data_IF_729891600143
#
_entry.id   IF_729891600143
#
_cell.length_a   1.000
_cell.length_b   1.000
_cell.length_c   1.000
_cell.angle_alpha   90.00
_cell.angle_beta   90.00
_cell.angle_gamma   90.00
#
_symmetry.space_group_name_H-M   'P 1'
#
loop_
_entity.id
_entity.type
_entity.pdbx_description
1 polymer ?
#
# COMPACT_ATOMS: atom_id res chain seq x y z
N UNK A 1 -2.08 57.65 -11.08
CA UNK A 1 -2.25 56.16 -11.14
C UNK A 1 -2.15 55.07 -11.94
N UNK A 2 -1.68 54.35 -10.84
CA UNK A 2 -1.45 52.83 -11.19
C UNK A 2 -3.04 52.32 -11.34
N UNK A 3 -3.17 51.08 -12.30
CA UNK A 3 -4.40 50.37 -12.08
C UNK A 3 -3.33 49.29 -11.23
N UNK A 4 -4.03 48.57 -10.29
CA UNK A 4 -4.01 47.73 -8.94
C UNK A 4 -3.80 46.29 -9.56
N UNK A 5 -3.05 45.52 -9.27
CA UNK A 5 -2.97 44.39 -9.71
C UNK A 5 -3.86 43.30 -9.53
N UNK A 6 -4.39 42.36 -10.30
CA UNK A 6 -5.13 41.17 -10.73
C UNK A 6 -4.10 40.64 -9.72
N UNK A 7 -3.47 39.57 -8.93
CA UNK A 7 -2.50 38.51 -8.72
C UNK A 7 -3.66 37.33 -8.89
N UNK A 8 -3.25 36.71 -9.96
CA UNK A 8 -3.59 35.07 -9.99
C UNK A 8 -2.48 34.26 -9.26
N UNK A 9 -3.45 34.19 -7.78
CA UNK A 9 -2.60 33.83 -6.93
C UNK A 9 -2.37 32.37 -6.84
N UNK A 10 -1.37 31.48 -7.65
CA UNK A 10 -1.20 30.07 -7.88
C UNK A 10 0.69 30.18 -8.65
N UNK A 11 1.32 31.14 -7.58
CA UNK A 11 2.62 31.51 -8.04
C UNK A 11 3.45 30.01 -8.48
N UNK A 12 4.01 29.76 -9.43
CA UNK A 12 4.78 28.40 -9.38
C UNK A 12 5.90 28.29 -8.17
N UNK A 13 5.74 26.78 -7.51
CA UNK A 13 6.90 26.98 -6.60
C UNK A 13 8.38 26.17 -7.08
N UNK A 14 9.03 27.25 -6.46
CA UNK A 14 10.36 26.63 -6.76
C UNK A 14 10.72 25.59 -5.86
N UNK A 15 11.40 24.46 -6.86
CA UNK A 15 12.09 22.97 -6.34
C UNK A 15 13.93 23.05 -6.68
N UNK A 16 14.73 23.25 -5.63
CA UNK A 16 15.68 23.15 -5.42
C UNK A 16 16.06 21.64 -3.98
N UNK A 17 17.61 21.06 -4.87
CA UNK A 17 17.89 20.09 -3.76
C UNK A 17 19.66 20.74 -3.32
N UNK A 18 19.85 21.53 -4.23
CA UNK A 18 21.59 22.10 -4.35
C UNK A 18 22.20 21.94 -2.66
N UNK A 19 23.03 21.20 -2.23
CA UNK A 19 23.52 21.56 -1.02
C UNK A 19 22.98 21.05 0.29
N UNK A 20 21.84 19.81 -0.01
CA UNK A 20 20.76 19.44 0.45
C UNK A 20 21.93 17.67 1.61
N UNK A 21 21.46 17.44 2.41
CA UNK A 21 21.81 16.10 2.50
C UNK A 21 20.66 15.30 2.53
N UNK A 22 21.23 13.47 1.98
CA UNK A 22 20.19 12.86 1.91
C UNK A 22 18.79 12.74 2.76
N UNK A 23 19.18 13.11 4.08
CA UNK A 23 17.58 13.06 5.08
C UNK A 23 16.54 14.68 4.82
N UNK A 24 17.69 15.86 4.65
CA UNK A 24 16.78 16.81 3.70
C UNK A 24 16.15 17.09 2.58
N UNK A 25 16.72 15.67 1.65
CA UNK A 25 16.17 15.76 0.41
C UNK A 25 14.91 14.87 0.37
N UNK A 26 15.46 13.53 1.70
CA UNK A 26 13.66 13.51 1.58
C UNK A 26 12.54 14.58 1.95
N UNK A 27 12.99 14.98 3.07
CA UNK A 27 11.59 16.08 3.89
C UNK A 27 11.23 17.11 2.62
N UNK A 28 12.76 17.28 1.59
CA UNK A 28 11.83 18.21 0.52
C UNK A 28 10.69 17.08 -0.40
N UNK A 29 11.11 16.07 -0.44
CA UNK A 29 10.51 15.55 -1.57
C UNK A 29 9.28 15.24 -0.90
N UNK A 30 9.02 15.02 0.55
CA UNK A 30 7.68 14.76 0.92
C UNK A 30 6.71 16.25 1.06
N UNK A 31 7.41 17.46 1.21
CA UNK A 31 6.50 18.88 0.75
C UNK A 31 6.22 19.26 -0.61
N UNK A 32 7.06 18.23 -1.49
CA UNK A 32 7.04 18.24 -3.43
C UNK A 32 5.74 17.87 -3.19
N UNK A 33 5.82 16.33 -2.70
CA UNK A 33 4.44 15.49 -2.62
C UNK A 33 3.20 16.20 -2.02
N UNK A 34 3.18 16.97 -1.04
CA UNK A 34 2.45 17.60 -0.78
C UNK A 34 1.73 18.92 -1.62
N UNK A 35 2.89 19.70 -2.03
CA UNK A 35 2.44 20.54 -2.68
C UNK A 35 1.60 19.96 -4.20
N UNK A 36 2.15 19.36 -4.63
CA UNK A 36 2.13 18.66 -6.09
C UNK A 36 0.14 18.65 -6.24
N UNK A 37 -0.12 18.19 -5.09
CA UNK A 37 -1.51 18.13 -4.88
C UNK A 37 -2.36 19.30 -4.98
N UNK A 38 -1.98 20.09 -4.63
CA UNK A 38 -2.71 21.43 -4.85
C UNK A 38 -2.20 21.96 -6.57
N UNK A 39 -1.44 21.45 -7.37
CA UNK A 39 -1.20 21.86 -8.95
C UNK A 39 -2.67 20.65 -9.09
N UNK A 40 -3.22 20.06 -8.32
CA UNK A 40 -4.40 19.24 -9.20
C UNK A 40 -5.81 19.64 -9.06
N UNK A 41 -5.75 21.07 -8.56
CA UNK A 41 -6.51 21.81 -8.69
C UNK A 41 -7.72 22.33 -9.77
N UNK A 42 -9.25 22.08 -9.98
CA UNK A 42 -9.77 22.32 -11.34
C UNK A 42 -9.28 21.92 -12.24
N UNK A 43 -9.94 20.36 -12.56
CA UNK A 43 -10.30 19.88 -13.75
C UNK A 43 -8.73 19.78 -14.28
N UNK A 44 -7.65 19.70 -13.56
CA UNK A 44 -6.03 19.28 -14.47
C UNK A 44 -5.75 17.77 -14.23
N UNK A 45 -5.34 17.49 -15.09
CA UNK A 45 -4.96 15.98 -15.35
C UNK A 45 -3.71 16.19 -14.35
N UNK A 46 -3.43 14.58 -14.23
CA UNK A 46 -2.04 14.45 -13.23
C UNK A 46 -0.79 14.50 -13.91
N UNK A 47 -0.71 14.79 -15.07
CA UNK A 47 0.21 14.82 -16.10
C UNK A 47 0.40 16.88 -16.25
N UNK A 48 -0.65 17.11 -16.22
CA UNK A 48 -0.71 18.76 -16.26
C UNK A 48 -0.22 19.09 -15.06
N UNK A 49 -0.50 18.55 -14.05
CA UNK A 49 0.30 18.83 -12.51
C UNK A 49 1.84 18.27 -11.87
N UNK A 50 1.91 17.02 -13.11
CA UNK A 50 3.56 17.06 -13.29
C UNK A 50 4.39 18.24 -13.78
N UNK A 51 4.16 18.33 -15.20
CA UNK A 51 4.24 19.46 -16.06
C UNK A 51 4.67 20.84 -15.36
N UNK A 52 3.71 21.25 -14.42
CA UNK A 52 3.90 22.37 -13.39
C UNK A 52 4.77 22.29 -12.85
N UNK A 53 4.75 20.93 -12.23
CA UNK A 53 6.05 20.48 -10.89
C UNK A 53 7.38 21.22 -11.58
N UNK A 54 7.13 20.49 -12.89
CA UNK A 54 8.69 20.53 -13.54
C UNK A 54 9.03 22.49 -13.96
N UNK A 55 8.18 22.85 -14.18
CA UNK A 55 8.32 24.16 -14.40
C UNK A 55 9.06 24.86 -13.68
N UNK A 56 8.94 24.33 -11.96
CA UNK A 56 9.25 24.87 -10.77
C UNK A 56 10.78 24.38 -10.53
N UNK A 57 11.15 22.92 -10.97
CA UNK A 57 12.50 23.16 -10.37
C UNK A 57 13.70 23.57 -11.33
N UNK A 58 14.66 23.44 -10.26
CA UNK A 58 16.36 24.64 -10.59
C UNK A 58 17.08 23.44 -9.66
N UNK A 59 18.09 23.91 -10.12
CA UNK A 59 19.65 23.60 -9.64
C UNK A 59 20.09 22.15 -10.34
N UNK A 60 20.07 21.11 -9.20
CA UNK A 60 20.77 19.88 -9.61
C UNK A 60 19.37 19.13 -10.34
N UNK A 61 18.01 19.53 -9.91
CA UNK A 61 17.07 18.81 -10.63
C UNK A 61 16.43 19.29 -11.92
N UNK A 62 16.72 20.55 -12.36
CA UNK A 62 16.79 20.97 -14.09
C UNK A 62 17.71 20.19 -14.84
N UNK A 63 18.74 20.17 -13.85
CA UNK A 63 19.71 19.47 -15.00
C UNK A 63 19.53 18.29 -15.35
N UNK A 64 18.83 17.38 -13.94
CA UNK A 64 18.41 15.77 -14.14
C UNK A 64 17.76 15.70 -14.84
N UNK A 65 16.64 16.28 -15.49
CA UNK A 65 15.33 16.52 -15.81
C UNK A 65 15.51 16.90 -17.71
N UNK A 66 16.60 17.78 -17.68
CA UNK A 66 17.12 18.26 -19.03
C UNK A 66 17.66 17.30 -19.24
N UNK A 67 18.83 17.23 -19.11
CA UNK A 67 20.37 16.94 -19.36
C UNK A 67 20.49 15.31 -19.12
N UNK A 68 20.21 14.55 -18.03
CA UNK A 68 20.11 13.49 -17.75
C UNK A 68 19.07 12.12 -18.51
N UNK A 69 18.14 12.66 -18.08
CA UNK A 69 16.68 11.90 -18.94
C UNK A 69 16.89 12.11 -20.15
N UNK A 70 16.57 10.51 -20.87
CA UNK A 70 15.97 11.17 -22.22
C UNK A 70 14.85 11.03 -22.37
N UNK A 71 14.22 11.58 -24.04
CA UNK A 71 12.95 12.17 -24.24
C UNK A 71 12.17 10.63 -23.46
N UNK A 72 12.49 9.60 -23.71
CA UNK A 72 11.89 8.46 -23.47
C UNK A 72 11.38 8.73 -22.18
N UNK A 73 12.72 8.41 -21.09
CA UNK A 73 12.34 8.25 -20.11
C UNK A 73 11.26 9.37 -19.46
N UNK A 74 11.10 10.88 -19.99
CA UNK A 74 10.47 11.79 -20.09
C UNK A 74 8.99 11.65 -20.05
N UNK A 75 8.88 11.03 -21.13
CA UNK A 75 7.40 10.50 -21.47
C UNK A 75 7.03 9.17 -20.37
N UNK A 76 8.04 8.40 -20.08
CA UNK A 76 7.38 6.93 -19.63
C UNK A 76 6.75 7.60 -18.15
N UNK A 77 7.36 8.98 -17.50
CA UNK A 77 7.26 9.51 -16.58
C UNK A 77 5.87 10.38 -16.47
N UNK A 78 5.79 11.06 -17.52
CA UNK A 78 4.22 11.88 -17.81
C UNK A 78 3.17 11.15 -18.21
N UNK A 79 3.43 10.18 -18.59
CA UNK A 79 2.35 9.20 -18.59
C UNK A 79 2.03 8.19 -18.10
N UNK A 80 2.79 7.97 -17.07
CA UNK A 80 2.55 7.05 -15.93
C UNK A 80 1.25 6.80 -15.59
N UNK A 81 0.85 5.67 -15.35
CA UNK A 81 -0.90 5.29 -14.84
C UNK A 81 -0.57 4.27 -13.57
N UNK A 82 -1.30 4.35 -12.92
CA UNK A 82 -1.58 3.25 -11.78
C UNK A 82 -2.94 2.45 -11.82
N UNK A 83 -2.71 1.24 -11.30
CA UNK A 83 -4.19 0.44 -11.03
C UNK A 83 -4.66 0.77 -9.83
N UNK A 84 -5.70 1.33 -9.67
CA UNK A 84 -6.35 1.63 -8.22
C UNK A 84 -7.57 0.86 -8.18
N UNK A 85 -7.89 0.08 -6.95
CA UNK A 85 -8.63 -0.99 -6.99
C UNK A 85 -10.14 0.17 -6.02
N UNK A 86 -11.09 0.07 -7.05
CA UNK A 86 -12.32 0.79 -7.01
C UNK A 86 -13.64 -0.25 -5.97
N UNK A 87 -13.73 0.04 -4.81
CA UNK A 87 -15.04 -0.56 -4.58
C UNK A 87 -16.31 0.05 -5.07
N UNK A 88 -17.20 -0.99 -6.48
CA UNK A 88 -18.20 -0.65 -6.87
C UNK A 88 -19.66 -1.44 -5.83
N UNK A 89 -20.62 -0.39 -5.47
CA UNK A 89 -21.47 -1.01 -4.53
C UNK A 89 -22.82 -0.78 -5.40
N UNK A 90 -23.43 -1.70 -6.31
CA UNK A 90 -24.58 -1.92 -6.84
C UNK A 90 -25.52 -2.80 -6.52
N UNK A 91 -26.71 -2.39 -6.33
CA UNK A 91 -27.55 -3.64 -5.58
C UNK A 91 -27.15 -4.07 -4.09
N UNK A 92 -26.08 -3.71 -3.54
CA UNK A 92 -26.54 -4.72 -2.13
C UNK A 92 -25.19 -5.37 -2.32
N UNK A 93 -24.34 -5.82 -3.83
CA UNK A 93 -22.85 -6.30 -3.91
C UNK A 93 -21.92 -5.62 -4.25
N UNK A 94 -20.99 -5.50 -3.43
CA UNK A 94 -19.75 -5.10 -3.51
C UNK A 94 -18.55 -5.68 -4.32
N UNK A 95 -18.50 -5.47 -5.91
CA UNK A 95 -17.39 -5.72 -6.93
C UNK A 95 -16.08 -4.93 -6.15
N UNK A 96 -14.94 -5.42 -6.75
CA UNK A 96 -13.86 -4.91 -6.94
C UNK A 96 -13.70 -4.55 -8.21
N UNK A 97 -13.59 -3.75 -8.82
CA UNK A 97 -12.74 -3.25 -10.22
C UNK A 97 -11.81 -2.48 -10.15
N UNK A 98 -10.59 -2.30 -11.07
CA UNK A 98 -9.43 -2.11 -11.16
C UNK A 98 -9.67 -0.90 -12.31
N UNK A 99 -9.49 0.63 -11.76
CA UNK A 99 -9.23 1.53 -12.65
C UNK A 99 -8.05 2.23 -13.11
N UNK A 100 -7.63 1.86 -14.17
CA UNK A 100 -6.42 2.82 -14.40
C UNK A 100 -6.58 4.34 -14.45
N UNK A 101 -5.38 5.22 -13.68
CA UNK A 101 -5.95 6.13 -12.94
C UNK A 101 -4.26 6.57 -13.84
N UNK A 102 -4.13 8.39 -14.17
CA UNK A 102 -2.78 8.94 -14.13
C UNK A 102 -2.14 8.81 -13.06
N UNK A 103 -0.83 8.64 -12.69
CA UNK A 103 0.40 8.85 -11.76
C UNK A 103 1.41 9.52 -12.25
N UNK A 104 1.42 10.34 -13.25
CA UNK A 104 2.69 10.94 -13.26
C UNK A 104 3.40 11.78 -12.54
N UNK A 105 2.57 12.34 -11.21
CA UNK A 105 3.47 13.04 -10.20
C UNK A 105 3.48 12.13 -9.35
N UNK A 106 3.25 11.28 -8.58
CA UNK A 106 4.15 10.20 -8.16
C UNK A 106 5.03 9.73 -9.06
N UNK A 107 5.07 9.59 -9.98
CA UNK A 107 6.17 8.44 -10.54
C UNK A 107 7.58 9.52 -10.55
N UNK A 108 6.60 10.59 -10.95
CA UNK A 108 7.89 11.59 -11.05
C UNK A 108 8.86 11.82 -9.64
N UNK A 109 8.30 12.17 -8.80
CA UNK A 109 8.65 12.42 -7.40
C UNK A 109 9.59 11.37 -6.96
N UNK A 110 8.72 9.87 -6.87
CA UNK A 110 9.51 8.42 -6.90
C UNK A 110 10.81 7.91 -7.52
N UNK A 111 10.79 9.13 -9.19
CA UNK A 111 11.96 8.91 -9.87
C UNK A 111 13.36 9.92 -9.39
N UNK A 112 12.64 10.64 -8.71
CA UNK A 112 13.45 11.99 -8.24
C UNK A 112 14.29 10.96 -6.55
N UNK A 113 13.53 10.57 -6.03
CA UNK A 113 13.94 9.59 -4.66
C UNK A 113 14.63 9.05 -5.29
N UNK A 114 14.34 7.95 -6.03
CA UNK A 114 15.41 7.26 -6.64
C UNK A 114 16.48 7.36 -7.41
N UNK A 115 16.75 8.71 -7.94
CA UNK A 115 18.15 9.01 -8.74
C UNK A 115 19.09 9.73 -7.50
N UNK A 116 18.43 10.52 -6.53
CA UNK A 116 18.88 11.37 -5.59
C UNK A 116 19.27 10.58 -4.14
N UNK A 117 17.99 9.81 -3.59
CA UNK A 117 18.27 8.99 -2.40
C UNK A 117 18.88 7.94 -2.38
N UNK A 118 18.25 6.79 -3.59
CA UNK A 118 18.51 6.00 -3.79
C UNK A 118 17.53 4.63 -3.87
N UNK A 119 17.10 3.98 -2.84
CA UNK A 119 15.90 3.17 -2.74
C UNK A 119 14.63 4.14 -1.99
N UNK A 120 13.59 4.44 -3.28
CA UNK A 120 12.97 5.44 -2.96
C UNK A 120 11.41 5.18 -1.65
N UNK A 121 11.90 5.79 -0.52
CA UNK A 121 11.37 5.82 0.64
C UNK A 121 9.89 5.96 0.29
N UNK A 122 9.16 6.80 -0.54
CA UNK A 122 7.56 6.57 -0.86
C UNK A 122 7.08 5.40 -1.25
N UNK A 123 7.90 4.44 -1.83
CA UNK A 123 7.33 3.21 -1.78
C UNK A 123 7.10 2.42 -0.48
N UNK A 124 8.01 2.90 0.35
CA UNK A 124 8.05 2.52 2.05
C UNK A 124 7.10 3.18 2.86
N UNK A 125 6.76 4.20 2.75
CA UNK A 125 5.36 5.20 2.80
C UNK A 125 4.05 4.55 2.67
N UNK A 126 4.16 4.09 1.25
CA UNK A 126 2.89 3.66 0.37
C UNK A 126 2.81 2.34 0.64
N UNK A 127 3.56 1.32 1.12
CA UNK A 127 3.77 0.42 1.52
C UNK A 127 3.20 -0.02 3.17
N UNK A 128 3.43 0.96 4.29
CA UNK A 128 3.18 1.27 5.21
C UNK A 128 1.21 1.48 5.09
N UNK A 129 1.30 2.73 4.51
CA UNK A 129 -0.61 2.93 4.85
C UNK A 129 -1.09 1.32 4.18
N UNK A 130 -1.26 1.03 2.86
CA UNK A 130 -1.22 -0.26 2.44
C UNK A 130 -1.34 -1.39 3.74
N UNK A 131 -0.32 -1.51 4.49
CA UNK A 131 0.24 -2.94 5.20
C UNK A 131 -0.85 -2.24 6.77
N UNK A 132 -0.83 -1.33 6.87
CA UNK A 132 -1.41 -0.88 8.22
C UNK A 132 -3.27 -0.82 7.81
N UNK A 133 -4.08 -0.79 6.49
CA UNK A 133 -5.26 -0.80 6.01
C UNK A 133 -5.66 -2.08 5.81
N UNK A 134 -4.64 -3.01 5.69
CA UNK A 134 -5.05 -4.34 5.10
C UNK A 134 -5.08 -5.55 5.74
N UNK A 135 -6.21 -6.28 5.45
CA UNK A 135 -7.20 -7.15 6.45
C UNK A 135 -7.66 -8.17 5.22
N UNK A 136 -7.34 -9.27 6.17
CA UNK A 136 -8.32 -10.84 5.42
C UNK A 136 -9.82 -10.60 6.15
N UNK A 137 -10.91 -10.18 4.78
CA UNK A 137 -11.76 -10.31 5.55
C UNK A 137 -12.37 -12.08 5.66
N UNK A 138 -12.28 -12.66 4.72
CA UNK A 138 -12.61 -14.24 4.71
C UNK A 138 -11.65 -15.10 4.65
N UNK A 139 -11.29 -16.43 5.16
CA UNK A 139 -10.39 -17.34 4.63
C UNK A 139 -10.44 -17.37 2.80
N UNK A 140 -11.26 -17.76 2.44
CA UNK A 140 -11.10 -17.58 0.98
C UNK A 140 -10.49 -16.18 0.44
N UNK A 141 -9.90 -15.46 0.74
CA UNK A 141 -9.37 -14.38 1.17
C UNK A 141 -7.62 -14.07 1.16
N UNK A 142 -7.38 -15.03 1.93
CA UNK A 142 -5.85 -15.57 2.65
C UNK A 142 -4.79 -15.36 1.61
N UNK A 143 -5.09 -16.23 0.14
CA UNK A 143 -4.28 -16.35 -0.76
C UNK A 143 -3.95 -14.60 -1.19
N UNK A 144 -5.00 -14.27 -1.48
CA UNK A 144 -4.63 -12.70 -1.96
C UNK A 144 -3.87 -11.92 -0.64
N UNK A 145 -4.78 -11.91 0.26
CA UNK A 145 -4.18 -11.35 1.69
C UNK A 145 -2.58 -11.74 1.73
N UNK A 146 -2.21 -12.79 1.93
CA UNK A 146 -0.99 -13.09 2.07
C UNK A 146 0.52 -12.55 1.05
N UNK A 147 -0.25 -12.88 -0.19
CA UNK A 147 0.61 -12.62 -1.21
C UNK A 147 0.74 -11.00 -1.29
N UNK A 148 0.04 -9.81 -1.07
CA UNK A 148 0.03 -8.76 -0.82
C UNK A 148 0.66 -8.25 0.31
N UNK A 149 0.35 -8.40 1.63
CA UNK A 149 1.38 -8.56 2.81
C UNK A 149 2.41 -8.73 2.42
N UNK A 150 2.81 -9.69 1.88
CA UNK A 150 4.40 -10.36 1.98
C UNK A 150 4.78 -9.55 0.65
N UNK A 151 4.64 -9.33 -0.27
CA UNK A 151 5.07 -8.09 -1.51
C UNK A 151 4.85 -7.02 -0.71
N UNK A 152 3.91 -6.18 -0.23
CA UNK A 152 4.37 -4.86 0.36
C UNK A 152 5.50 -4.85 1.95
N UNK A 153 5.49 -5.98 2.55
CA UNK A 153 6.63 -5.93 3.57
C UNK A 153 8.00 -6.25 2.86
N UNK A 154 8.08 -6.87 1.93
CA UNK A 154 9.62 -7.84 1.53
C UNK A 154 10.37 -6.07 1.19
N UNK A 155 9.62 -4.86 0.91
CA UNK A 155 10.34 -4.20 0.14
C UNK A 155 10.50 -3.15 1.48
N UNK A 156 10.66 -3.27 2.77
CA UNK A 156 10.73 -2.65 4.11
C UNK A 156 11.98 -3.11 4.66
N UNK A 157 12.97 -2.21 5.28
CA UNK A 157 13.95 -2.44 6.13
C UNK A 157 14.36 -3.41 7.07
N UNK A 158 12.83 -3.21 7.64
CA UNK A 158 12.36 -3.25 9.14
C UNK A 158 11.29 -4.48 8.96
N UNK A 159 11.24 -5.54 7.50
CA UNK A 159 10.43 -6.44 7.65
C UNK A 159 10.74 -7.62 8.37
N UNK A 160 11.51 -7.68 9.16
CA UNK A 160 11.37 -8.81 10.20
C UNK A 160 11.54 -8.30 11.48
N UNK A 161 10.72 -7.19 11.81
CA UNK A 161 10.63 -6.51 13.23
C UNK A 161 9.36 -7.28 13.52
N UNK A 162 9.33 -8.24 14.51
CA UNK A 162 8.12 -8.85 15.58
C UNK A 162 6.70 -7.94 15.11
N UNK A 163 6.44 -6.33 15.53
CA UNK A 163 5.65 -5.86 15.18
C UNK A 163 4.71 -6.33 13.56
N UNK A 164 5.73 -6.66 12.90
CA UNK A 164 4.99 -7.15 11.32
C UNK A 164 4.40 -8.33 11.45
N UNK A 165 5.06 -9.40 11.92
CA UNK A 165 4.58 -10.47 12.20
C UNK A 165 3.50 -11.10 13.26
N UNK A 166 3.78 -10.06 14.22
CA UNK A 166 2.07 -9.31 14.58
C UNK A 166 0.61 -9.26 14.34
N UNK A 167 1.32 -7.85 13.20
CA UNK A 167 0.31 -7.54 12.58
C UNK A 167 -0.20 -8.57 11.40
N UNK A 168 0.99 -8.92 10.97
CA UNK A 168 0.25 -10.16 9.82
C UNK A 168 -0.98 -11.12 10.76
N UNK A 169 -0.71 -11.28 12.02
CA UNK A 169 -1.92 -12.13 12.31
C UNK A 169 -3.15 -11.60 12.76
N UNK A 170 -2.90 -10.28 13.22
CA UNK A 170 -4.10 -9.12 13.28
C UNK A 170 -4.41 -8.84 12.21
N UNK A 171 -4.35 -8.99 11.21
CA UNK A 171 -4.88 -8.79 10.00
C UNK A 171 -5.97 -10.07 9.38
N UNK A 172 -6.11 -11.30 10.13
CA UNK A 172 -6.69 -12.41 9.87
C UNK A 172 -8.12 -12.14 10.29
N UNK A 173 -9.45 -12.57 10.08
CA UNK A 173 -10.33 -13.23 10.64
C UNK A 173 -10.49 -13.81 12.08
N UNK A 174 -11.01 -12.87 12.71
CA UNK A 174 -10.88 -13.01 14.59
C UNK A 174 -10.36 -14.21 15.04
N UNK A 175 -11.64 -15.06 14.50
CA UNK A 175 -11.62 -16.52 14.89
C UNK A 175 -10.23 -17.60 14.58
N UNK A 176 -9.85 -17.40 13.49
CA UNK A 176 -9.17 -18.20 13.17
C UNK A 176 -7.40 -17.18 13.45
N UNK A 177 -7.28 -15.67 13.61
CA UNK A 177 -6.19 -14.98 14.46
C UNK A 177 -6.34 -15.94 16.14
N UNK A 178 -7.13 -15.79 16.58
CA UNK A 178 -6.99 -16.25 17.99
C UNK A 178 -6.61 -18.01 18.09
N UNK A 179 -7.48 -18.83 17.23
CA UNK A 179 -7.31 -20.21 17.06
C UNK A 179 -5.82 -20.61 17.04
N UNK A 180 -5.26 -19.77 15.48
CA UNK A 180 -3.48 -19.56 15.63
C UNK A 180 -2.59 -19.46 16.29
N UNK A 181 -3.14 -18.42 17.28
CA UNK A 181 -2.24 -17.14 18.54
C UNK A 181 -2.59 -18.72 19.72
N UNK A 182 -3.71 -19.19 20.04
CA UNK A 182 -2.98 -20.30 20.85
C UNK A 182 -2.75 -21.29 20.45
N UNK A 183 -2.25 -21.93 19.38
CA UNK A 183 -1.86 -23.04 18.59
C UNK A 183 0.17 -22.72 18.44
N UNK A 184 0.31 -21.40 18.53
CA UNK A 184 1.69 -21.01 19.09
C UNK A 184 1.85 -21.00 20.34
N UNK A 185 0.87 -20.52 21.43
CA UNK A 185 0.84 -20.55 22.79
C UNK A 185 0.90 -21.91 23.42
N UNK A 186 0.35 -22.46 22.96
CA UNK A 186 0.28 -23.93 23.00
C UNK A 186 2.15 -24.84 22.82
N UNK A 187 2.44 -24.28 22.02
CA UNK A 187 3.86 -24.85 21.41
C UNK A 187 5.15 -23.92 22.03
N UNK A 188 4.59 -22.79 22.54
CA UNK A 188 5.76 -21.58 23.97
C UNK A 188 5.01 -21.08 24.95
N UNK A 189 4.66 -22.42 25.63
CA UNK A 189 4.39 -22.07 26.57
C UNK A 189 3.69 -20.79 27.30
N UNK A 190 2.78 -20.95 26.71
CA UNK A 190 1.66 -19.75 26.48
C UNK A 190 2.38 -18.48 26.36
N UNK A 191 3.30 -18.07 26.01
CA UNK A 191 3.68 -17.22 24.80
C UNK A 191 3.72 -17.39 23.29
N UNK A 192 3.89 -15.91 22.61
CA UNK A 192 4.03 -16.09 21.28
C UNK A 192 5.40 -15.75 20.95
N UNK A 193 6.46 -16.12 20.65
CA UNK A 193 8.07 -15.82 20.21
C UNK A 193 7.95 -14.87 18.90
N UNK A 194 7.44 -14.02 18.45
CA UNK A 194 7.52 -13.58 16.92
C UNK A 194 8.92 -13.28 16.58
N UNK A 195 10.11 -13.03 17.14
CA UNK A 195 11.47 -13.52 16.98
C UNK A 195 11.89 -14.46 16.72
N UNK A 196 11.85 -15.59 16.63
CA UNK A 196 11.71 -16.85 16.42
C UNK A 196 10.93 -17.69 15.28
N UNK A 197 9.80 -16.92 15.05
CA UNK A 197 9.00 -17.39 13.99
C UNK A 197 9.40 -16.51 12.71
N UNK A 198 9.79 -17.21 11.49
CA UNK A 198 9.50 -16.96 10.52
C UNK A 198 7.80 -17.04 9.74
N UNK A 199 7.92 -16.13 8.56
CA UNK A 199 6.92 -15.62 8.09
C UNK A 199 5.93 -17.18 7.53
N UNK A 200 7.27 -18.19 6.50
CA UNK A 200 6.94 -19.32 6.64
C UNK A 200 6.46 -20.01 7.63
N UNK A 201 6.35 -19.81 8.66
CA UNK A 201 5.78 -21.04 9.87
C UNK A 201 4.59 -20.25 10.17
N UNK A 202 4.53 -19.11 10.56
CA UNK A 202 3.12 -18.91 10.47
C UNK A 202 1.94 -18.81 9.30
N UNK A 203 2.77 -18.82 8.23
CA UNK A 203 1.94 -18.91 6.79
C UNK A 203 1.40 -20.53 7.17
N UNK A 204 2.15 -21.54 7.13
CA UNK A 204 1.84 -22.75 7.26
C UNK A 204 0.90 -23.30 8.24
N UNK A 205 1.19 -22.81 9.61
CA UNK A 205 0.00 -22.63 10.42
C UNK A 205 -1.35 -22.34 10.29
N UNK A 206 -0.98 -20.91 9.42
CA UNK A 206 -2.37 -20.51 9.32
C UNK A 206 -3.21 -21.48 8.31
N UNK A 207 -2.64 -22.00 7.40
CA UNK A 207 -2.97 -23.08 6.53
C UNK A 207 -4.09 -24.36 7.49
N UNK A 208 -2.61 -24.71 8.27
CA UNK A 208 -3.38 -25.66 8.72
C UNK A 208 -4.00 -25.64 9.41
N UNK A 209 -4.56 -24.90 10.83
CA UNK A 209 -5.81 -24.13 11.30
C UNK A 209 -7.00 -23.86 10.18
N UNK A 210 -6.69 -23.10 9.16
CA UNK A 210 -7.63 -22.78 8.51
C UNK A 210 -8.28 -24.35 7.98
N UNK A 211 -7.76 -25.59 7.47
CA UNK A 211 -8.05 -26.67 6.96
C UNK A 211 -8.72 -27.11 8.18
N UNK A 212 -8.55 -27.13 9.61
CA UNK A 212 -8.86 -27.69 10.53
C UNK A 212 -10.35 -27.26 10.96
N UNK A 213 -10.81 -26.09 10.89
CA UNK A 213 -11.56 -24.92 10.88
C UNK A 213 -12.79 -25.44 9.70
N UNK A 214 -12.12 -25.67 8.53
CA UNK A 214 -12.96 -25.99 7.49
C UNK A 214 -13.75 -27.59 7.72
N UNK A 215 -12.43 -28.40 8.32
CA UNK A 215 -13.41 -29.77 8.41
C UNK A 215 -14.46 -29.99 9.64
N UNK A 216 -14.43 -28.86 10.76
CA UNK A 216 -14.62 -28.72 11.85
C UNK A 216 -16.32 -28.12 11.51
N UNK A 217 -16.67 -27.11 10.29
CA UNK A 217 -18.04 -26.54 9.93
C UNK A 217 -18.47 -27.57 9.03
N UNK A 218 -17.81 -28.74 8.26
CA UNK A 218 -18.52 -29.79 7.84
C UNK A 218 -19.03 -30.56 8.09
N UNK A 219 -18.39 -31.03 9.36
CA UNK A 219 -18.77 -32.01 10.59
C UNK A 219 -20.14 -31.62 11.14
N UNK A 220 -19.76 -30.48 11.27
CA UNK A 220 -21.20 -29.40 12.31
C UNK A 220 -22.24 -29.48 11.36
N UNK A 221 -22.27 -29.07 10.01
CA UNK A 221 -23.45 -28.98 9.35
C UNK A 221 -23.90 -30.65 8.74
N UNK A 222 -23.33 -31.57 8.64
CA UNK A 222 -24.01 -32.71 8.34
C UNK A 222 -24.49 -33.28 9.93
N UNK A 223 -23.95 -33.21 10.94
CA UNK A 223 -25.13 -33.44 12.28
C UNK A 223 -25.99 -33.06 12.68
N UNK A 224 -25.76 -31.45 12.41
CA UNK A 224 -27.33 -30.48 12.01
C UNK A 224 -28.29 -31.37 10.95
N UNK A 225 -27.47 -31.86 9.79
CA UNK A 225 -28.51 -32.63 8.47
C UNK A 225 -29.32 -33.76 9.45
N UNK A 226 -28.20 -34.72 10.13
CA UNK A 226 -28.70 -35.90 10.55
C UNK A 226 -29.63 -35.56 12.01
N UNK A 227 -29.77 -34.15 12.53
CA UNK A 227 -30.93 -34.06 13.69
C UNK A 227 -32.07 -33.54 12.84
N UNK A 228 -32.06 -33.24 11.70
CA UNK A 228 -33.37 -32.47 10.83
C UNK A 228 -34.40 -34.15 10.30
N UNK A 229 -33.07 -34.79 10.03
CA UNK A 229 -33.95 -35.68 9.18
C UNK A 229 -34.58 -36.44 10.66
N UNK A 230 -33.97 -37.10 12.11
CA UNK A 230 -34.66 -37.59 12.74
C UNK A 230 -35.86 -36.78 13.47
N UNK A 231 -35.67 -35.61 13.39
CA UNK A 231 -37.13 -35.05 13.58
C UNK A 231 -38.14 -35.27 12.49
N UNK A 232 -37.71 -35.54 11.67
CA UNK A 232 -39.56 -36.21 10.64
C UNK A 232 -39.98 -37.45 10.14
N UNK A 233 -38.78 -38.11 11.20
CA UNK A 233 -39.14 -39.71 11.23
C UNK A 233 -40.02 -40.03 12.40
N UNK A 234 -40.53 -39.12 13.20
CA UNK A 234 -41.39 -39.32 14.39
C UNK A 234 -42.92 -38.26 14.47
#
# INVERSE_FOLDING_TARGET
MHPQGIGDGMGIKEWNIDGMAHGQIYNKLQEMGMNVTTYKWKNSTDNQAANKFVAGVTGTLINWWDNYLTYQNRADILDAVANKSVLKTEGGQTSKSIEVVEDATTTLIYSIDKHFVGEPRLLQDRSLEILSNLYCKKLTDFRWYKDMFITKLMIREDCNNDYWKEHFLSGLPPHLAEKVRSKIRDRFEGNIPYSQLSYGDLISLINFVAMELCTDLKLKEQLKNYQKFSIFEL
#
